data_IF_606860882236
#
_entry.id   IF_606860882236
#
_cell.length_a   1.000
_cell.length_b   1.000
_cell.length_c   1.000
_cell.angle_alpha   90.00
_cell.angle_beta   90.00
_cell.angle_gamma   90.00
#
_symmetry.space_group_name_H-M   'P 1'
#
loop_
_entity.id
_entity.type
_entity.pdbx_description
1 polymer ?
#
# COMPACT_ATOMS: atom_id res chain seq x y z
N UNK A 1 16.97 -7.49 -39.74
CA UNK A 1 16.43 -6.98 -38.77
C UNK A 1 16.47 -5.88 -38.40
N UNK A 2 16.26 -4.51 -39.00
CA UNK A 2 16.75 -3.16 -38.05
C UNK A 2 17.14 -3.54 -36.55
N UNK A 3 17.54 -2.25 -35.95
CA UNK A 3 17.97 -1.89 -34.34
C UNK A 3 16.51 -1.95 -34.40
N UNK A 4 15.42 -1.20 -34.83
CA UNK A 4 14.44 -0.73 -34.09
C UNK A 4 13.72 -2.11 -33.99
N UNK A 5 13.38 -3.04 -34.65
CA UNK A 5 12.67 -4.10 -35.10
C UNK A 5 13.28 -4.76 -33.71
N UNK A 6 14.37 -5.14 -32.92
CA UNK A 6 14.96 -5.96 -32.46
C UNK A 6 14.83 -5.49 -31.40
N UNK A 7 14.85 -4.19 -31.00
CA UNK A 7 14.27 -3.69 -29.58
C UNK A 7 12.93 -3.57 -29.07
N UNK A 8 12.63 -3.47 -30.42
CA UNK A 8 10.43 -3.61 -29.96
C UNK A 8 10.40 -5.40 -29.70
N UNK A 9 10.99 -6.14 -30.36
CA UNK A 9 10.98 -7.49 -30.32
C UNK A 9 11.17 -7.84 -28.39
N UNK A 10 11.80 -7.09 -28.28
CA UNK A 10 13.05 -7.53 -26.83
C UNK A 10 11.77 -6.89 -26.03
N UNK A 11 10.97 -5.87 -26.40
CA UNK A 11 9.95 -5.39 -25.16
C UNK A 11 8.68 -6.31 -25.44
N UNK A 12 8.50 -6.87 -26.31
CA UNK A 12 7.66 -7.46 -26.39
C UNK A 12 6.45 -6.65 -27.38
N UNK A 13 6.78 -5.64 -27.84
CA UNK A 13 6.15 -4.54 -28.95
C UNK A 13 6.25 -4.21 -30.26
N UNK A 14 6.74 -5.62 -31.25
CA UNK A 14 7.27 -6.02 -32.20
C UNK A 14 5.96 -6.07 -33.59
N UNK A 15 4.50 -5.95 -32.84
CA UNK A 15 3.21 -5.75 -33.04
C UNK A 15 3.56 -4.41 -33.84
N UNK A 16 4.06 -3.22 -33.47
CA UNK A 16 3.89 -1.82 -33.59
C UNK A 16 4.75 -1.40 -34.33
N UNK A 17 6.03 -2.76 -35.04
CA UNK A 17 7.27 -1.99 -35.59
C UNK A 17 6.79 -1.54 -37.03
N UNK A 18 5.50 -2.04 -38.10
CA UNK A 18 4.96 -1.84 -38.72
C UNK A 18 4.32 -0.03 -38.99
N UNK A 19 3.88 -0.28 -37.72
CA UNK A 19 3.05 1.62 -37.54
C UNK A 19 3.96 2.38 -37.27
N UNK A 20 5.27 2.15 -36.94
CA UNK A 20 6.47 3.01 -36.57
C UNK A 20 7.11 3.29 -37.85
N UNK A 21 7.14 2.18 -38.94
CA UNK A 21 7.92 2.57 -39.90
C UNK A 21 6.93 3.00 -41.16
N UNK A 22 5.53 3.44 -40.91
CA UNK A 22 4.71 4.07 -42.14
C UNK A 22 4.78 5.34 -41.61
N UNK A 23 5.01 5.79 -40.22
CA UNK A 23 5.19 7.45 -40.00
C UNK A 23 6.38 7.97 -39.98
N UNK A 24 7.42 7.19 -40.33
CA UNK A 24 8.59 7.34 -40.49
C UNK A 24 9.37 7.12 -39.34
N UNK A 25 9.48 6.35 -38.36
CA UNK A 25 10.01 5.92 -37.30
C UNK A 25 10.68 4.99 -37.93
N UNK A 26 11.84 5.19 -38.06
CA UNK A 26 12.96 3.63 -39.27
C UNK A 26 13.62 3.19 -37.71
N UNK A 27 14.27 4.07 -37.22
CA UNK A 27 15.24 3.62 -36.47
C UNK A 27 14.88 4.13 -34.54
N UNK A 28 15.58 3.01 -34.07
CA UNK A 28 15.28 3.24 -32.47
C UNK A 28 15.63 5.30 -31.74
N UNK A 29 16.60 5.98 -32.49
CA UNK A 29 17.01 7.22 -32.58
C UNK A 29 15.87 8.25 -32.55
N UNK A 30 15.24 7.96 -33.59
CA UNK A 30 14.30 8.72 -33.87
C UNK A 30 12.93 8.96 -33.16
N UNK A 31 12.62 6.97 -32.66
CA UNK A 31 11.73 6.54 -31.96
C UNK A 31 11.62 7.81 -30.58
N UNK A 32 12.90 7.55 -30.13
CA UNK A 32 13.44 7.97 -28.74
C UNK A 32 12.91 9.37 -28.47
N UNK A 33 12.83 10.34 -29.83
CA UNK A 33 12.06 11.76 -29.65
C UNK A 33 10.08 11.71 -29.86
N UNK A 34 10.11 10.58 -29.83
CA UNK A 34 8.45 10.12 -30.13
C UNK A 34 7.63 10.88 -28.55
N UNK A 35 6.50 11.80 -28.98
CA UNK A 35 5.46 12.33 -27.20
C UNK A 35 4.58 11.40 -26.97
N UNK A 36 4.18 11.88 -25.99
CA UNK A 36 2.89 10.66 -25.36
C UNK A 36 1.90 11.04 -26.40
N UNK A 37 1.74 12.16 -26.91
CA UNK A 37 0.15 12.63 -27.56
C UNK A 37 0.57 11.67 -28.93
N UNK A 38 1.81 11.76 -29.76
CA UNK A 38 2.38 10.92 -30.86
C UNK A 38 1.72 9.29 -30.88
N UNK A 39 2.43 8.50 -30.30
CA UNK A 39 2.09 7.58 -29.15
C UNK A 39 0.93 6.85 -28.76
N UNK A 40 -0.27 8.02 -28.47
CA UNK A 40 -1.37 8.19 -28.44
C UNK A 40 -2.01 8.04 -29.75
N UNK A 41 -1.91 8.98 -30.50
CA UNK A 41 -2.22 9.03 -32.33
C UNK A 41 -1.88 7.27 -32.88
N UNK A 42 -1.18 7.28 -32.68
CA UNK A 42 -1.05 5.49 -33.16
C UNK A 42 -1.29 4.36 -32.66
N UNK A 43 -2.70 4.63 -32.03
CA UNK A 43 -2.92 4.06 -30.60
C UNK A 43 -2.19 3.02 -29.80
N UNK A 44 -0.97 3.28 -29.34
CA UNK A 44 -0.41 2.36 -28.59
C UNK A 44 -1.11 2.39 -27.57
N UNK A 45 -0.84 1.03 -26.73
CA UNK A 45 -2.23 0.99 -25.21
C UNK A 45 -1.09 1.52 -24.19
N UNK A 46 -1.81 1.95 -23.61
CA UNK A 46 -1.24 3.20 -22.13
C UNK A 46 0.39 2.21 -21.77
N UNK A 47 -0.15 0.91 -21.22
CA UNK A 47 0.74 -0.07 -20.68
C UNK A 47 2.64 -0.08 -21.53
N UNK A 48 2.00 -0.76 -22.80
CA UNK A 48 2.95 -0.47 -24.23
C UNK A 48 3.56 1.10 -24.53
N UNK A 49 2.98 2.05 -24.05
CA UNK A 49 4.08 3.23 -24.03
C UNK A 49 4.76 3.66 -22.91
N UNK A 50 4.07 3.19 -21.31
CA UNK A 50 5.05 2.98 -20.83
C UNK A 50 6.47 2.12 -20.52
N UNK A 51 6.31 0.89 -21.41
CA UNK A 51 7.30 0.42 -22.00
C UNK A 51 8.54 0.77 -22.14
N UNK A 52 7.68 1.22 -23.47
CA UNK A 52 8.70 1.93 -24.42
C UNK A 52 9.67 3.13 -23.88
N UNK A 53 8.80 4.49 -23.34
CA UNK A 53 9.26 5.43 -22.67
C UNK A 53 10.15 5.19 -21.62
N UNK A 54 9.97 3.94 -20.78
CA UNK A 54 10.91 3.12 -19.53
C UNK A 54 11.98 2.85 -20.73
N UNK A 55 12.18 2.27 -21.70
CA UNK A 55 13.29 1.49 -22.70
C UNK A 55 13.97 2.82 -23.27
N UNK A 56 13.51 3.82 -23.77
CA UNK A 56 14.13 5.16 -24.08
C UNK A 56 14.90 5.92 -23.13
N UNK A 57 14.07 5.92 -21.98
CA UNK A 57 14.98 6.66 -20.98
C UNK A 57 15.95 5.74 -20.70
N UNK A 58 15.97 4.36 -20.28
CA UNK A 58 17.29 3.78 -20.15
C UNK A 58 18.44 3.84 -21.48
N UNK A 59 18.34 4.23 -21.84
CA UNK A 59 18.89 3.75 -23.09
C UNK A 59 19.79 5.41 -23.81
N UNK A 60 18.49 6.82 -22.71
CA UNK A 60 19.53 7.86 -23.22
C UNK A 60 20.68 8.23 -22.50
N UNK A 61 20.94 7.45 -21.29
CA UNK A 61 22.28 8.07 -20.55
C UNK A 61 21.59 8.85 -19.24
N UNK A 62 21.48 8.55 -18.53
CA UNK A 62 20.52 9.79 -17.10
C UNK A 62 21.41 10.63 -17.02
N UNK A 63 20.86 12.12 -17.34
CA UNK A 63 21.75 13.42 -17.14
C UNK A 63 21.15 13.94 -16.07
N UNK A 64 20.98 13.24 -15.11
CA UNK A 64 20.37 13.44 -13.84
C UNK A 64 21.95 14.07 -12.61
N UNK A 65 22.46 14.88 -13.08
CA UNK A 65 24.05 15.33 -11.99
C UNK A 65 23.42 16.82 -12.04
N UNK A 66 22.56 17.39 -11.62
CA UNK A 66 22.33 18.42 -10.92
C UNK A 66 21.16 18.69 -9.80
N UNK A 67 21.44 17.67 -8.65
CA UNK A 67 20.46 17.92 -7.42
C UNK A 67 21.11 17.25 -6.57
N UNK A 68 21.82 18.02 -5.08
CA UNK A 68 22.47 17.36 -4.39
C UNK A 68 21.61 16.78 -3.33
N UNK A 69 21.40 15.21 -3.58
CA UNK A 69 20.68 14.23 -2.71
C UNK A 69 21.21 13.11 -2.28
N UNK A 70 22.42 13.22 -1.52
CA UNK A 70 23.38 12.48 -0.51
C UNK A 70 21.86 11.37 -0.45
N UNK A 71 21.96 9.70 -0.96
CA UNK A 71 20.98 8.82 -0.56
C UNK A 71 21.23 8.78 0.87
N UNK A 72 20.43 9.10 1.68
CA UNK A 72 20.17 9.03 3.02
C UNK A 72 20.31 7.46 2.99
N UNK A 73 21.15 6.94 4.53
CA UNK A 73 21.10 5.60 4.93
C UNK A 73 19.94 5.67 5.43
N UNK A 74 19.00 4.85 4.96
CA UNK A 74 18.14 4.24 5.62
C UNK A 74 18.51 3.00 6.68
N UNK A 75 19.14 3.91 7.55
CA UNK A 75 19.37 2.67 9.14
C UNK A 75 18.07 3.15 9.20
N UNK A 76 17.17 2.13 8.69
CA UNK A 76 15.57 1.00 9.54
C UNK A 76 16.32 0.90 10.79
N UNK A 77 16.39 1.42 11.60
CA UNK A 77 16.31 1.38 13.04
C UNK A 77 15.07 0.75 13.07
N UNK A 78 14.79 -0.90 12.92
CA UNK A 78 13.53 -1.20 13.14
C UNK A 78 12.63 -1.45 14.69
N UNK A 79 12.05 0.06 14.80
CA UNK A 79 10.71 -0.05 15.16
C UNK A 79 10.26 -1.00 14.85
N UNK A 80 9.84 -1.82 15.21
CA UNK A 80 8.62 -3.24 15.03
C UNK A 80 7.21 -2.05 14.87
N UNK A 81 6.73 -1.77 13.43
CA UNK A 81 5.51 -0.87 13.52
C UNK A 81 4.60 -2.82 14.06
N UNK A 82 4.10 -2.50 15.39
CA UNK A 82 3.30 -3.44 15.53
C UNK A 82 1.84 -3.55 14.63
N UNK A 83 1.86 -3.92 13.64
CA UNK A 83 0.64 -4.27 13.14
C UNK A 83 -0.29 -5.22 13.96
N UNK A 84 -1.05 -4.19 14.81
CA UNK A 84 -1.53 -4.65 16.50
C UNK A 84 -2.83 -4.83 15.66
N UNK A 85 -3.13 -6.00 14.85
CA UNK A 85 -4.27 -6.85 14.58
C UNK A 85 -4.68 -7.35 16.14
N UNK A 86 -5.36 -6.80 16.92
CA UNK A 86 -6.19 -6.76 18.03
C UNK A 86 -6.67 -8.39 18.02
N UNK A 87 -5.70 -9.56 17.90
CA UNK A 87 -6.49 -11.02 18.01
C UNK A 87 -7.02 -10.57 19.55
N UNK A 88 -8.38 -11.17 19.45
CA UNK A 88 -9.29 -11.51 21.15
C UNK A 88 -8.80 -12.45 20.98
N UNK A 89 -8.10 -13.13 21.99
CA UNK A 89 -8.06 -14.84 22.35
C UNK A 89 -6.75 -14.82 23.41
N UNK A 90 -6.91 -14.74 24.24
CA UNK A 90 -6.26 -14.76 25.38
C UNK A 90 -6.29 -16.61 25.93
N UNK A 91 -5.09 -16.42 25.84
CA UNK A 91 -4.26 -18.00 26.50
C UNK A 91 -2.64 -18.21 25.73
N UNK A 92 -1.67 -18.87 26.65
CA UNK A 92 -0.75 -19.58 27.40
C UNK A 92 0.66 -18.55 26.63
N UNK A 93 1.59 -18.33 27.84
CA UNK A 93 2.71 -17.71 27.16
C UNK A 93 3.87 -19.25 26.83
N UNK A 94 4.63 -18.69 25.87
CA UNK A 94 5.70 -19.25 26.02
C UNK A 94 6.76 -18.38 25.24
N UNK A 95 7.90 -18.73 25.79
CA UNK A 95 8.96 -17.61 25.07
C UNK A 95 9.75 -18.60 23.60
N UNK A 96 9.84 -17.50 23.05
CA UNK A 96 10.71 -18.49 21.17
C UNK A 96 11.56 -17.45 21.09
N UNK A 97 12.83 -18.10 21.28
CA UNK A 97 14.07 -17.84 20.89
C UNK A 97 13.95 -17.64 19.40
N UNK A 98 14.87 -16.83 18.52
CA UNK A 98 14.64 -16.44 16.98
C UNK A 98 16.39 -16.97 16.96
N UNK A 99 16.10 -17.74 16.07
CA UNK A 99 17.27 -18.27 14.98
C UNK A 99 17.51 -17.65 13.94
N UNK A 100 18.21 -16.75 13.04
CA UNK A 100 18.43 -16.52 11.65
C UNK A 100 18.54 -17.60 11.15
N UNK A 101 17.55 -17.20 9.77
CA UNK A 101 17.66 -18.40 8.70
C UNK A 101 18.52 -17.49 7.26
N UNK A 102 19.38 -18.68 6.78
CA UNK A 102 20.00 -17.89 5.78
C UNK A 102 19.66 -17.44 4.71
N UNK A 103 20.16 -16.95 3.34
CA UNK A 103 20.01 -15.95 2.12
C UNK A 103 19.85 -17.28 1.39
N UNK A 104 18.71 -17.15 0.44
CA UNK A 104 18.36 -18.42 -0.83
C UNK A 104 17.83 -17.37 -1.87
N UNK A 105 19.34 -16.73 -2.39
CA UNK A 105 18.86 -16.50 -4.41
C UNK A 105 17.30 -16.24 -4.83
N UNK A 106 17.71 -15.25 -5.70
CA UNK A 106 17.15 -15.00 -6.88
C UNK A 106 16.91 -15.46 -8.10
N UNK A 107 15.70 -16.37 -8.12
CA UNK A 107 15.34 -16.85 -9.28
C UNK A 107 14.23 -16.09 -10.27
N UNK A 108 14.51 -16.23 -11.56
CA UNK A 108 13.93 -15.15 -12.68
C UNK A 108 12.59 -14.95 -12.52
N UNK A 109 11.96 -13.71 -12.82
CA UNK A 109 11.19 -13.52 -13.81
C UNK A 109 9.98 -13.87 -14.35
N UNK A 110 8.99 -14.08 -13.26
CA UNK A 110 7.50 -14.19 -13.88
C UNK A 110 6.96 -13.13 -13.51
N UNK A 111 6.51 -12.44 -14.86
CA UNK A 111 5.70 -11.40 -14.71
C UNK A 111 4.25 -11.61 -14.22
N UNK A 112 3.71 -12.36 -13.20
CA UNK A 112 2.60 -12.80 -12.93
C UNK A 112 1.93 -11.94 -12.16
N UNK A 113 1.00 -10.57 -12.71
CA UNK A 113 -0.04 -9.48 -12.10
C UNK A 113 -0.30 -10.50 -11.16
N UNK A 114 -0.35 -9.38 -9.95
CA UNK A 114 -0.42 -10.17 -8.23
C UNK A 114 -2.15 -10.27 -8.64
N UNK A 115 -2.96 -11.68 -8.09
CA UNK A 115 -3.77 -11.53 -7.87
C UNK A 115 -4.08 -11.19 -7.02
N UNK A 116 -5.10 -10.11 -7.05
CA UNK A 116 -6.06 -9.29 -6.07
C UNK A 116 -6.68 -9.66 -5.32
N UNK A 117 -6.30 -9.94 -3.88
CA UNK A 117 -7.21 -10.53 -2.63
C UNK A 117 -8.59 -10.37 -2.28
N UNK A 118 -9.35 -10.51 -2.27
CA UNK A 118 -10.79 -9.84 -2.08
C UNK A 118 -10.96 -9.88 -0.50
N UNK A 119 -11.22 -8.69 -0.14
CA UNK A 119 -11.69 -8.42 1.53
C UNK A 119 -12.94 -8.75 1.48
N UNK A 120 -13.59 -9.34 3.02
CA UNK A 120 -14.96 -9.45 3.31
C UNK A 120 -15.80 -8.23 3.61
N UNK A 121 -17.24 -7.69 3.46
CA UNK A 121 -17.92 -6.06 3.33
C UNK A 121 -17.70 -6.23 5.23
N UNK A 122 -17.60 -4.79 5.27
CA UNK A 122 -17.63 -4.16 6.78
C UNK A 122 -18.95 -4.26 7.37
N UNK A 123 -19.38 -5.00 8.20
CA UNK A 123 -20.72 -4.89 9.37
C UNK A 123 -21.29 -3.67 9.01
N UNK A 124 -22.24 -3.23 8.80
CA UNK A 124 -23.29 -1.87 9.50
C UNK A 124 -23.96 -1.56 10.40
N UNK A 125 -24.17 -2.80 11.20
CA UNK A 125 -24.76 -3.17 12.69
C UNK A 125 -23.66 -3.56 13.74
N UNK A 126 -22.36 -3.47 13.12
CA UNK A 126 -20.97 -3.79 14.23
C UNK A 126 -21.03 -2.68 14.92
N UNK A 127 -20.74 -2.87 16.23
CA UNK A 127 -20.29 -1.14 16.70
C UNK A 127 -19.05 -0.55 16.15
N UNK A 128 -18.88 0.63 16.20
CA UNK A 128 -18.02 0.96 15.93
C UNK A 128 -16.23 1.18 16.75
N UNK A 129 -15.46 1.00 15.99
CA UNK A 129 -14.02 0.97 16.79
C UNK A 129 -13.91 1.92 18.09
N UNK A 130 -13.20 1.84 18.92
CA UNK A 130 -13.49 2.87 19.89
C UNK A 130 -12.08 3.67 19.10
N UNK A 131 -12.05 4.94 19.60
CA UNK A 131 -10.65 5.50 19.18
C UNK A 131 -9.52 5.34 20.48
N UNK A 132 -8.46 5.30 19.94
CA UNK A 132 -6.98 5.32 20.86
C UNK A 132 -7.24 6.60 21.40
N UNK A 133 -6.16 6.96 22.68
CA UNK A 133 -5.45 7.82 23.07
C UNK A 133 -4.67 8.82 21.87
N UNK A 134 -4.25 8.19 21.05
CA UNK A 134 -3.59 9.61 19.65
C UNK A 134 -4.85 9.22 19.07
N UNK A 135 -5.61 8.91 19.00
CA UNK A 135 -6.53 9.44 18.11
C UNK A 135 -7.58 10.01 18.20
N UNK A 136 -7.75 10.20 20.00
CA UNK A 136 -8.90 11.17 20.62
C UNK A 136 -7.76 12.46 20.36
N UNK A 137 -6.42 12.78 21.11
CA UNK A 137 -5.75 13.93 20.42
C UNK A 137 -5.75 14.43 19.30
N UNK A 138 -5.39 13.22 18.63
CA UNK A 138 -5.40 13.78 17.07
C UNK A 138 -6.53 14.58 16.30
N UNK A 139 -7.86 14.01 16.82
CA UNK A 139 -8.56 14.77 16.49
C UNK A 139 -9.20 16.23 17.07
N UNK A 140 -8.77 16.28 18.71
CA UNK A 140 -8.70 17.67 19.36
C UNK A 140 -8.00 18.80 18.57
N UNK A 141 -7.17 17.99 18.15
CA UNK A 141 -5.49 19.30 17.41
C UNK A 141 -6.41 19.73 16.37
N UNK A 142 -6.49 18.72 15.26
CA UNK A 142 -7.25 18.51 14.32
C UNK A 142 -8.35 19.98 14.11
N UNK A 143 -9.10 19.44 15.08
CA UNK A 143 -10.63 20.52 15.53
C UNK A 143 -9.74 21.77 15.71
N UNK A 144 -8.64 22.13 16.37
CA UNK A 144 -7.72 23.34 16.60
C UNK A 144 -7.68 23.66 15.45
N UNK A 145 -6.68 23.34 14.62
CA UNK A 145 -6.33 23.87 13.63
C UNK A 145 -7.02 23.74 12.19
N UNK A 146 -8.76 23.36 12.41
CA UNK A 146 -9.42 23.41 11.48
C UNK A 146 -9.69 24.91 10.38
N UNK A 147 -9.62 25.48 10.84
CA UNK A 147 -9.14 27.21 10.44
C UNK A 147 -8.05 27.34 9.74
N UNK A 148 -6.86 26.80 10.40
CA UNK A 148 -5.53 27.02 9.25
C UNK A 148 -5.90 26.68 7.93
N UNK A 149 -5.57 26.82 7.50
CA UNK A 149 -5.66 26.91 5.44
C UNK A 149 -4.16 25.76 5.36
N UNK A 150 -4.09 24.17 6.60
CA UNK A 150 -3.00 23.39 6.64
C UNK A 150 -3.11 22.40 5.53
N UNK A 151 -2.03 21.93 5.04
CA UNK A 151 -2.47 20.35 4.63
C UNK A 151 -2.53 19.45 5.63
N UNK A 152 -3.73 17.99 4.92
CA UNK A 152 -3.53 17.14 5.70
C UNK A 152 -2.31 16.61 6.41
N UNK A 153 -1.08 16.78 5.28
CA UNK A 153 -0.13 16.02 5.79
C UNK A 153 1.29 16.75 7.23
N UNK A 154 0.55 18.37 6.67
CA UNK A 154 1.18 19.15 8.06
C UNK A 154 0.48 19.07 8.84
N UNK A 155 -0.58 18.65 8.99
CA UNK A 155 -1.83 18.42 10.40
C UNK A 155 -0.80 17.43 10.88
N UNK A 156 -0.49 16.44 10.64
CA UNK A 156 -0.44 15.10 10.56
C UNK A 156 0.56 14.79 11.43
N UNK A 157 1.62 16.06 10.61
CA UNK A 157 3.27 16.54 11.25
C UNK A 157 3.13 17.17 12.57
N UNK A 158 2.33 17.85 12.58
CA UNK A 158 2.48 19.04 13.56
C UNK A 158 1.73 18.20 15.32
N UNK A 159 0.44 17.22 14.97
CA UNK A 159 0.33 16.46 15.58
C UNK A 159 0.63 15.50 16.05
N UNK A 160 1.50 14.94 14.98
CA UNK A 160 2.53 13.67 16.06
C UNK A 160 4.21 14.13 16.44
N UNK A 161 4.52 15.77 16.10
CA UNK A 161 5.28 16.32 17.31
C UNK A 161 5.08 16.91 18.59
N UNK A 162 3.65 16.95 18.74
CA UNK A 162 2.90 17.58 19.68
C UNK A 162 2.63 16.23 20.38
N UNK A 163 2.45 15.48 19.84
CA UNK A 163 1.86 14.20 21.00
C UNK A 163 3.12 13.55 21.70
N UNK A 164 4.18 13.49 20.80
CA UNK A 164 5.37 12.91 21.63
C UNK A 164 5.92 14.15 22.78
N UNK A 165 6.38 15.44 22.94
CA UNK A 165 6.05 16.43 23.85
C UNK A 165 4.60 16.69 24.63
N UNK A 166 4.24 15.95 24.46
CA UNK A 166 2.92 15.86 25.07
C UNK A 166 2.62 15.78 26.70
N UNK A 167 2.57 16.97 27.62
CA UNK A 167 2.64 16.84 29.44
C UNK A 167 2.29 15.35 29.20
N UNK A 168 2.46 14.53 30.46
CA UNK A 168 1.81 13.19 30.99
C UNK A 168 0.68 13.69 31.71
N UNK A 169 0.22 15.02 32.10
CA UNK A 169 -1.35 14.90 32.62
C UNK A 169 -2.25 15.08 31.46
N UNK A 170 -1.97 15.39 30.50
CA UNK A 170 -2.54 15.72 29.09
C UNK A 170 -2.79 14.71 28.29
N UNK A 171 -1.70 13.62 28.05
CA UNK A 171 -1.86 12.68 27.84
C UNK A 171 -2.69 11.26 28.51
N UNK A 172 -2.24 11.44 29.80
CA UNK A 172 -3.05 10.72 30.94
C UNK A 172 -4.46 10.92 30.99
N UNK A 173 -5.05 12.01 30.65
CA UNK A 173 -6.53 12.49 30.23
C UNK A 173 -7.00 11.95 28.77
N UNK A 174 -6.49 12.12 27.91
CA UNK A 174 -6.71 11.36 26.72
C UNK A 174 -6.78 9.56 26.65
N UNK A 175 -5.88 8.94 27.64
CA UNK A 175 -5.51 7.74 28.13
C UNK A 175 -6.74 7.12 28.84
N UNK A 176 -7.57 7.85 29.97
CA UNK A 176 -8.52 7.47 30.37
C UNK A 176 -10.23 7.90 29.70
N UNK A 177 -9.94 8.66 28.64
CA UNK A 177 -10.89 9.27 27.66
C UNK A 177 -10.99 7.71 26.67
N UNK A 178 -9.65 7.28 26.33
CA UNK A 178 -10.00 5.70 25.47
C UNK A 178 -10.37 5.05 26.18
N UNK A 179 -9.95 4.92 27.10
CA UNK A 179 -10.43 3.76 28.22
C UNK A 179 -11.16 3.40 28.50
N UNK A 180 -12.03 4.83 28.49
CA UNK A 180 -13.53 4.67 28.82
C UNK A 180 -14.26 4.42 27.40
N UNK A 181 -14.05 4.85 26.02
CA UNK A 181 -14.67 4.32 24.93
C UNK A 181 -14.12 2.96 24.94
N UNK A 182 -12.94 2.40 25.20
CA UNK A 182 -13.10 1.12 25.16
C UNK A 182 -13.80 0.06 26.00
N UNK A 183 -13.85 0.36 26.99
CA UNK A 183 -15.06 -0.41 27.96
C UNK A 183 -16.75 0.04 27.47
N UNK A 184 -16.94 0.83 26.70
CA UNK A 184 -18.21 1.00 26.37
C UNK A 184 -18.65 0.48 24.99
N UNK A 185 -17.45 0.59 24.48
CA UNK A 185 -17.13 -0.57 23.28
C UNK A 185 -17.76 -1.69 23.39
N UNK A 186 -16.74 -2.43 24.52
CA UNK A 186 -16.49 -3.81 24.55
C UNK A 186 -18.11 -4.58 25.28
N UNK A 187 -18.82 -3.26 26.21
CA UNK A 187 -20.33 -3.67 26.67
C UNK A 187 -21.47 -3.77 25.35
N UNK A 188 -21.33 -2.79 24.39
CA UNK A 188 -21.87 -2.53 23.11
C UNK A 188 -21.84 -4.20 22.07
N UNK A 189 -20.71 -4.52 22.29
CA UNK A 189 -20.11 -5.71 21.38
C UNK A 189 -20.43 -6.75 22.15
N UNK A 190 -20.07 -6.87 22.89
CA UNK A 190 -21.45 -8.18 23.91
C UNK A 190 -22.57 -8.44 23.77
N UNK A 191 -23.75 -7.19 23.56
CA UNK A 191 -24.61 -6.83 23.32
C UNK A 191 -25.29 -7.21 21.74
N UNK A 192 -24.06 -6.84 20.87
CA UNK A 192 -24.38 -7.08 19.50
C UNK A 192 -23.93 -8.44 19.24
N UNK A 193 -22.85 -9.15 19.78
CA UNK A 193 -22.56 -10.70 19.38
C UNK A 193 -23.85 -11.62 19.79
N UNK A 194 -25.38 -11.00 20.58
CA UNK A 194 -25.97 -11.86 21.27
C UNK A 194 -27.43 -11.29 20.03
N UNK A 195 -27.22 -10.80 19.03
CA UNK A 195 -28.16 -10.58 18.01
C UNK A 195 -27.82 -11.31 16.42
N UNK A 196 -29.51 -10.69 15.71
CA UNK A 196 -29.63 -12.21 14.46
C UNK A 196 -28.15 -11.62 13.68
N UNK A 197 -28.31 -10.34 13.49
CA UNK A 197 -27.18 -9.48 12.88
C UNK A 197 -25.86 -9.99 12.46
N UNK A 198 -25.54 -10.02 13.95
CA UNK A 198 -23.65 -10.45 14.41
C UNK A 198 -23.87 -12.24 13.71
N UNK A 199 -24.62 -13.30 13.78
CA UNK A 199 -24.87 -14.47 13.05
C UNK A 199 -24.94 -14.77 11.66
N UNK A 200 -25.84 -13.58 11.25
CA UNK A 200 -25.74 -13.65 9.97
C UNK A 200 -24.80 -13.17 8.93
N UNK A 201 -23.62 -12.06 9.76
CA UNK A 201 -22.66 -11.55 9.19
C UNK A 201 -21.54 -12.73 9.64
N UNK A 202 -21.42 -13.56 10.79
CA UNK A 202 -20.97 -14.64 11.13
C UNK A 202 -21.15 -15.69 9.76
N UNK A 203 -21.92 -15.78 9.31
CA UNK A 203 -22.06 -16.74 8.29
C UNK A 203 -21.41 -16.20 6.95
N UNK A 204 -21.72 -14.64 6.79
CA UNK A 204 -21.14 -14.36 5.63
C UNK A 204 -19.78 -14.50 5.11
N UNK A 205 -19.18 -14.46 6.78
CA UNK A 205 -18.05 -14.04 6.67
C UNK A 205 -17.50 -15.61 6.35
N UNK A 206 -18.00 -17.06 6.53
CA UNK A 206 -17.75 -18.09 6.46
C UNK A 206 -18.18 -18.44 4.84
N UNK A 207 -19.19 -17.73 4.64
CA UNK A 207 -19.46 -18.07 3.03
C UNK A 207 -18.17 -17.07 2.01
N UNK A 208 -17.46 -16.07 2.45
CA UNK A 208 -16.53 -15.38 1.74
C UNK A 208 -15.37 -16.01 1.83
N UNK A 209 -14.97 -16.56 3.20
CA UNK A 209 -13.90 -17.30 3.01
C UNK A 209 -13.91 -18.46 2.47
N UNK A 210 -15.20 -19.21 2.41
CA UNK A 210 -15.11 -20.50 1.47
C UNK A 210 -15.05 -19.96 -0.08
N UNK A 211 -15.61 -19.28 -0.67
CA UNK A 211 -15.57 -18.65 -1.65
C UNK A 211 -14.05 -18.08 -2.16
N UNK A 212 -13.31 -17.33 -1.25
CA UNK A 212 -12.84 -16.26 -1.55
C UNK A 212 -11.00 -16.79 -0.92
N UNK A 213 -10.76 -18.14 -0.42
CA UNK A 213 -9.96 -18.29 0.46
C UNK A 213 -8.76 -18.93 -0.05
N UNK A 214 -7.96 -19.00 -0.04
CA UNK A 214 -6.55 -19.36 -0.92
C UNK A 214 -6.62 -20.70 -0.82
N UNK A 215 -6.38 -21.08 -2.00
CA UNK A 215 -6.16 -23.19 -2.16
C UNK A 215 -4.76 -23.17 -0.97
N UNK A 216 -4.94 -24.29 -0.39
CA UNK A 216 -3.87 -24.74 0.61
C UNK A 216 -3.04 -25.18 -0.71
N UNK A 217 -1.38 -24.76 -0.11
CA UNK A 217 -0.87 -24.94 -1.05
C UNK A 217 -0.35 -26.42 -0.52
N UNK A 218 -0.17 -27.68 -1.43
CA UNK A 218 -0.10 -28.45 -1.51
C UNK A 218 0.74 -29.44 -0.75
N UNK A 219 -0.16 -30.50 0.28
CA UNK A 219 0.81 -31.90 0.34
C UNK A 219 0.87 -32.53 -0.78
N UNK A 220 1.82 -32.59 -1.48
CA UNK A 220 2.45 -33.82 -2.15
C UNK A 220 3.66 -34.27 -1.98
#
# INVERSE_FOLDING_TARGET
MTDLERRLELLGLAQYYNVFLQEGFDTWDTLADITESDLNFLEVKLGHRRKLQRAIAGSRGNPDSRGNSVPLPISLQNHSSTDTYYNTDESAGEQRQRQPASSVASASGINTKRKYRRHPKADEHAPERPPSAYVIFSNMVRERLKDENLSFTEIAKKVGEMWQVLDPQERERCEHQAAEAKRDYKEKMEEYKKTAEYEAYQRYLEEFKRKHGLPQKGQL
#
